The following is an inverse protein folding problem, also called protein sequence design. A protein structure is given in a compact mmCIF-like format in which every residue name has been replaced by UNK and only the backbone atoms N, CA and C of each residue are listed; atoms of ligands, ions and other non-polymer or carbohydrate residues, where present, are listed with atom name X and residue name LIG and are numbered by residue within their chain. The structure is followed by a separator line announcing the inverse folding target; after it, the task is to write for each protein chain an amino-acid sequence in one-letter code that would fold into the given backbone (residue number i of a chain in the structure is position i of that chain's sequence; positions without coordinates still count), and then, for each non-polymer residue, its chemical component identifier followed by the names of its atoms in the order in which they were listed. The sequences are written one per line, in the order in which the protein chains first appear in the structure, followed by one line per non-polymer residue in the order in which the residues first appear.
data_IF_304843501294
#
_entry.id   IF_304843501294
#
_cell.length_a   1.000
_cell.length_b   1.000
_cell.length_c   1.000
_cell.angle_alpha   90.00
_cell.angle_beta   90.00
_cell.angle_gamma   90.00
#
_symmetry.space_group_name_H-M   'P 1'
#
loop_
_entity.id
_entity.type
_entity.pdbx_description
1 polymer ?
#
# COMPACT_ATOMS: atom_id res chain seq x y z
N UNK A 1 16.07 -4.05 -2.34
CA UNK A 1 16.20 -5.48 -1.56
C UNK A 1 16.75 -6.90 -2.08
N UNK A 2 17.96 -6.66 -1.46
CA UNK A 2 19.05 -8.17 -1.83
C UNK A 2 18.22 -9.36 -1.13
N UNK A 3 19.01 -10.72 -2.12
CA UNK A 3 18.43 -11.81 -1.63
C UNK A 3 17.77 -12.32 -0.45
N UNK A 4 18.71 -11.87 0.57
CA UNK A 4 18.38 -11.81 2.01
C UNK A 4 17.37 -11.22 2.78
N UNK A 5 17.03 -10.27 2.18
CA UNK A 5 15.65 -9.83 2.61
C UNK A 5 14.34 -9.38 2.13
N UNK A 6 14.43 -10.41 1.46
CA UNK A 6 13.09 -10.64 0.92
C UNK A 6 12.22 -11.48 1.85
N UNK A 7 12.73 -12.10 2.57
CA UNK A 7 12.16 -12.49 3.85
C UNK A 7 10.99 -11.82 4.42
N UNK A 8 12.16 -10.31 4.17
CA UNK A 8 10.93 -8.92 5.58
C UNK A 8 10.01 -9.12 4.22
N UNK A 9 9.99 -9.14 2.86
CA UNK A 9 8.64 -8.80 2.03
C UNK A 9 7.74 -9.84 2.47
N UNK A 10 7.91 -10.89 2.28
CA UNK A 10 7.12 -12.57 2.78
C UNK A 10 6.50 -12.45 3.97
N UNK A 11 7.12 -11.87 5.06
CA UNK A 11 6.79 -11.71 6.00
C UNK A 11 5.62 -10.79 6.13
N UNK A 12 5.15 -9.93 5.42
CA UNK A 12 4.18 -8.35 5.42
C UNK A 12 3.23 -9.36 4.69
N UNK A 13 3.36 -9.90 3.42
CA UNK A 13 2.84 -10.72 2.67
C UNK A 13 2.30 -11.83 3.12
N UNK A 14 2.38 -12.56 4.25
CA UNK A 14 2.41 -13.89 4.63
C UNK A 14 0.73 -13.42 5.37
N UNK A 15 1.24 -12.77 6.32
CA UNK A 15 0.29 -11.76 7.39
C UNK A 15 -1.00 -11.22 6.36
N UNK A 16 -0.90 -10.61 5.37
CA UNK A 16 -1.82 -10.12 4.42
C UNK A 16 -2.25 -11.03 4.05
N UNK A 17 -1.99 -12.06 3.57
CA UNK A 17 -2.93 -13.46 3.00
C UNK A 17 -3.29 -13.93 4.33
N UNK A 18 -3.02 -14.27 5.19
CA UNK A 18 -3.55 -14.88 6.00
C UNK A 18 -4.89 -14.29 6.27
N UNK A 19 -4.84 -13.01 6.88
CA UNK A 19 -6.04 -11.30 7.18
C UNK A 19 -7.09 -11.74 6.00
N UNK A 20 -6.68 -11.85 4.83
CA UNK A 20 -7.23 -11.35 3.54
C UNK A 20 -8.32 -12.32 3.16
N UNK A 21 -7.46 -13.88 3.53
CA UNK A 21 -7.60 -15.03 3.09
C UNK A 21 -7.39 -15.55 1.24
N UNK A 22 -6.47 -15.03 0.73
CA UNK A 22 -5.74 -15.24 -0.36
C UNK A 22 -4.74 -16.29 -0.19
N UNK A 23 -4.15 -16.86 -1.40
CA UNK A 23 -3.34 -18.12 -1.40
C UNK A 23 -1.95 -17.21 -1.65
N UNK A 24 -0.70 -17.52 -1.43
CA UNK A 24 0.05 -16.64 -2.56
C UNK A 24 1.16 -18.06 -2.45
N UNK A 25 1.97 -18.08 -2.97
CA UNK A 25 3.67 -19.02 -3.65
C UNK A 25 4.28 -19.20 -1.91
N UNK A 26 4.84 -19.96 -2.09
CA UNK A 26 5.79 -19.86 -0.85
C UNK A 26 7.03 -18.79 -1.14
N UNK A 27 8.08 -18.74 -0.19
CA UNK A 27 8.98 -17.91 -0.22
C UNK A 27 10.47 -18.05 -1.38
N UNK A 28 10.49 -19.50 -1.37
CA UNK A 28 11.18 -20.06 -2.66
C UNK A 28 10.99 -19.70 -4.10
N UNK A 29 9.43 -19.19 -4.08
CA UNK A 29 9.19 -18.44 -5.71
C UNK A 29 9.47 -17.62 -5.75
N UNK A 30 9.61 -16.54 -4.45
CA UNK A 30 10.07 -15.02 -4.68
C UNK A 30 11.29 -14.99 -4.69
N UNK A 31 12.12 -15.50 -4.20
CA UNK A 31 13.28 -15.83 -4.37
C UNK A 31 14.07 -16.01 -5.83
N UNK A 32 13.55 -17.42 -6.22
CA UNK A 32 13.59 -17.53 -7.30
C UNK A 32 13.18 -16.37 -8.57
N UNK A 33 12.16 -15.89 -8.14
CA UNK A 33 11.66 -14.36 -9.19
C UNK A 33 12.78 -13.54 -9.17
N UNK A 34 13.14 -13.36 -7.56
CA UNK A 34 14.44 -12.39 -8.04
C UNK A 34 15.53 -12.59 -8.39
N UNK A 35 15.65 -13.80 -8.02
CA UNK A 35 17.34 -14.49 -8.85
C UNK A 35 16.84 -14.35 -10.25
N UNK A 36 15.43 -15.03 -11.42
CA UNK A 36 15.59 -14.19 -12.36
C UNK A 36 15.35 -13.40 -13.08
N UNK A 37 14.61 -12.57 -12.01
CA UNK A 37 13.94 -11.27 -13.12
C UNK A 37 15.36 -10.19 -12.48
N UNK A 38 16.26 -10.43 -11.70
CA UNK A 38 17.12 -9.33 -11.52
C UNK A 38 16.83 -7.96 -11.10
N UNK A 39 17.16 -6.87 -11.72
CA UNK A 39 16.69 -5.65 -11.73
C UNK A 39 14.79 -5.25 -12.20
N UNK A 40 14.59 -5.76 -12.70
CA UNK A 40 13.29 -5.99 -13.13
C UNK A 40 11.87 -6.17 -12.16
N UNK A 41 12.82 -7.11 -10.76
CA UNK A 41 11.54 -7.23 -10.09
C UNK A 41 12.48 -6.70 -8.77
N UNK A 42 11.27 -5.75 -8.54
CA UNK A 42 11.96 -4.35 -7.41
C UNK A 42 10.76 -4.76 -6.26
N UNK A 43 11.65 -5.27 -5.03
CA UNK A 43 10.87 -5.79 -4.15
C UNK A 43 11.15 -4.52 -3.13
N UNK A 44 9.82 -3.31 -2.49
CA UNK A 44 9.91 -2.70 -1.67
C UNK A 44 9.34 -3.05 -0.60
N UNK A 45 10.28 -2.15 0.79
CA UNK A 45 9.62 -2.41 2.02
C UNK A 45 9.64 -1.05 2.44
N UNK A 46 8.86 -0.70 3.39
CA UNK A 46 9.02 0.85 4.24
C UNK A 46 8.39 0.14 5.43
N UNK A 47 9.23 1.07 6.50
CA UNK A 47 9.25 1.00 8.00
C UNK A 47 9.48 2.56 8.50
N UNK A 48 9.24 2.44 9.68
CA UNK A 48 9.39 3.38 10.47
C UNK A 48 9.97 3.34 11.09
N UNK A 49 11.06 4.71 10.93
CA UNK A 49 12.53 4.68 12.40
C UNK A 49 11.48 5.24 13.36
N UNK A 50 11.29 4.62 14.51
CA UNK A 50 11.12 4.76 15.69
C UNK A 50 11.46 5.84 16.59
N UNK A 51 12.98 6.16 16.97
CA UNK A 51 13.90 6.96 17.60
C UNK A 51 13.61 8.34 16.34
N UNK A 52 13.76 8.13 15.37
CA UNK A 52 13.28 9.58 14.45
C UNK A 52 11.99 10.23 14.65
N UNK A 53 10.96 9.12 14.70
CA UNK A 53 9.83 9.58 14.80
C UNK A 53 9.56 10.38 16.29
N UNK A 54 10.21 9.83 17.31
CA UNK A 54 9.94 9.98 18.12
C UNK A 54 10.34 11.40 18.89
N UNK A 55 11.50 11.30 17.93
CA UNK A 55 12.15 13.10 18.25
C UNK A 55 11.55 13.77 17.49
N UNK A 56 11.15 13.44 15.90
CA UNK A 56 9.90 14.27 15.12
C UNK A 56 8.98 14.52 16.11
N UNK A 57 8.24 13.77 16.96
CA UNK A 57 6.81 14.14 17.43
C UNK A 57 7.30 15.01 18.93
N UNK A 58 8.39 14.71 19.97
CA UNK A 58 8.98 15.94 20.63
C UNK A 58 9.12 16.94 20.45
N UNK A 59 9.91 17.66 18.86
CA UNK A 59 10.50 18.54 18.81
C UNK A 59 9.24 19.08 18.84
N UNK A 60 8.21 18.49 17.82
CA UNK A 60 7.19 19.48 17.42
C UNK A 60 6.00 19.85 18.59
N UNK A 61 6.12 19.15 19.71
CA UNK A 61 5.20 19.05 20.69
C UNK A 61 6.19 20.64 21.69
N UNK A 62 7.54 20.53 21.59
CA UNK A 62 8.19 21.40 22.40
C UNK A 62 7.68 22.70 21.61
N UNK A 63 7.65 23.17 19.95
CA UNK A 63 7.82 23.79 19.70
C UNK A 63 6.62 25.14 19.52
N UNK A 64 5.23 23.94 19.61
CA UNK A 64 3.76 24.57 20.11
C UNK A 64 3.77 24.93 21.46
N UNK A 65 4.40 24.32 22.34
CA UNK A 65 4.26 24.90 23.56
C UNK A 65 5.00 25.62 23.85
N UNK A 66 6.24 26.15 23.58
CA UNK A 66 7.04 27.59 23.26
C UNK A 66 6.35 28.73 22.18
N UNK A 67 5.90 28.02 21.67
CA UNK A 67 5.03 29.28 20.94
C UNK A 67 3.54 29.64 21.11
N UNK A 68 2.98 29.20 22.21
CA UNK A 68 1.76 29.42 22.84
C UNK A 68 2.05 29.95 23.68
N UNK A 69 3.34 29.74 24.51
CA UNK A 69 4.15 30.59 25.67
C UNK A 69 4.21 31.76 25.23
N UNK A 70 4.90 31.85 24.44
CA UNK A 70 5.67 33.26 23.63
C UNK A 70 4.14 34.55 23.08
N UNK A 71 3.40 33.35 22.60
CA UNK A 71 1.88 34.04 22.09
C UNK A 71 1.15 34.75 23.20
N UNK A 72 0.91 33.80 24.65
CA UNK A 72 0.94 34.76 25.79
C UNK A 72 1.02 35.57 26.48
N UNK A 73 2.65 35.84 26.17
CA UNK A 73 3.16 36.82 26.48
C UNK A 73 3.04 38.18 26.00
N UNK A 74 2.45 38.23 25.04
CA UNK A 74 1.75 39.24 24.15
C UNK A 74 0.69 40.25 24.38
N UNK A 75 0.35 41.43 24.25
CA UNK A 75 -0.97 41.96 24.77
C UNK A 75 -2.31 41.24 23.78
N UNK A 76 -3.51 41.27 24.34
CA UNK A 76 -4.45 40.80 24.43
C UNK A 76 -4.89 40.74 22.92
N UNK A 77 -5.51 40.17 21.55
CA UNK A 77 -6.02 40.61 20.99
C UNK A 77 -6.57 39.62 20.14
N UNK A 78 -7.53 39.48 19.52
CA UNK A 78 -8.85 38.59 18.39
C UNK A 78 -7.40 37.78 17.52
N UNK A 79 -6.33 38.58 16.47
CA UNK A 79 -5.51 37.68 15.95
C UNK A 79 -3.98 36.96 16.61
N UNK A 80 -4.10 37.20 18.10
CA UNK A 80 -3.16 36.25 18.82
C UNK A 80 -3.73 35.18 19.67
N UNK A 81 -5.06 35.67 19.80
CA UNK A 81 -6.13 34.56 20.52
C UNK A 81 -6.70 33.13 19.55
N UNK A 82 -6.49 33.95 18.32
CA UNK A 82 -7.04 33.14 16.83
C UNK A 82 -5.48 32.16 16.95
N UNK A 83 -4.09 33.03 16.84
CA UNK A 83 -2.97 32.30 16.79
C UNK A 83 -3.20 31.17 17.69
N UNK A 84 -3.14 30.94 19.14
CA UNK A 84 -3.06 30.40 20.29
C UNK A 84 -3.95 29.47 19.91
N UNK A 85 -5.37 29.77 19.46
CA UNK A 85 -6.34 28.51 19.37
C UNK A 85 -5.60 26.95 18.29
N UNK A 86 -5.04 27.86 17.05
CA UNK A 86 -4.44 26.93 16.28
C UNK A 86 -3.37 26.42 16.62
N UNK A 87 -2.66 26.92 17.46
CA UNK A 87 -1.04 26.46 18.08
C UNK A 87 -1.35 25.12 18.66
N UNK A 88 -2.40 25.73 19.99
CA UNK A 88 -3.34 24.17 20.76
C UNK A 88 -4.02 23.38 20.09
N UNK A 89 -4.67 23.84 18.88
CA UNK A 89 -4.97 22.15 18.34
C UNK A 89 -3.95 21.56 17.91
N UNK A 90 -2.81 22.24 17.33
CA UNK A 90 -1.83 21.50 16.68
C UNK A 90 -0.89 20.38 17.72
N UNK A 91 -0.91 21.02 18.96
CA UNK A 91 0.23 20.62 20.22
C UNK A 91 -1.13 19.28 20.57
N UNK A 92 -1.91 19.34 20.76
CA UNK A 92 -2.89 18.50 20.69
C UNK A 92 -2.70 17.35 19.48
N UNK A 93 -2.92 17.80 18.77
CA UNK A 93 -2.83 16.44 17.85
C UNK A 93 -1.17 15.42 17.72
N UNK A 94 0.01 16.57 18.03
CA UNK A 94 0.91 15.96 18.31
C UNK A 94 1.21 15.17 19.01
N UNK A 95 0.64 15.65 20.80
CA UNK A 95 0.46 15.02 21.55
C UNK A 95 -0.36 13.60 21.69
N UNK A 96 -1.41 13.33 21.05
CA UNK A 96 -2.31 12.22 20.75
C UNK A 96 -1.59 11.61 20.00
N UNK A 97 -1.04 11.99 18.44
CA UNK A 97 0.28 10.97 17.93
C UNK A 97 1.02 10.45 18.76
N UNK A 98 1.72 11.34 19.93
CA UNK A 98 2.90 10.41 20.68
C UNK A 98 2.41 9.76 21.61
N UNK A 99 1.13 9.89 22.43
CA UNK A 99 0.34 8.23 23.43
C UNK A 99 -0.21 7.40 22.30
N UNK A 100 -0.96 7.67 21.04
CA UNK A 100 -0.90 6.36 20.49
C UNK A 100 0.12 5.75 20.12
N UNK A 101 1.55 6.58 19.91
CA UNK A 101 2.90 6.03 19.02
C UNK A 101 2.85 4.62 20.34
N UNK A 102 3.20 5.19 21.74
CA UNK A 102 3.76 4.56 22.74
C UNK A 102 2.45 3.36 23.65
N UNK A 103 1.59 3.41 23.04
CA UNK A 103 0.23 2.41 22.86
C UNK A 103 0.68 1.47 22.24
N UNK A 104 1.54 1.79 21.53
CA UNK A 104 2.14 0.51 20.28
C UNK A 104 2.81 -0.98 21.24
N UNK A 105 3.79 -0.22 22.05
CA UNK A 105 4.30 -0.93 22.69
C UNK A 105 5.89 -1.22 22.09
N UNK A 106 6.14 -0.32 20.60
CA UNK A 106 7.39 -1.08 19.49
C UNK A 106 8.78 -1.40 20.37
N UNK A 107 8.89 -2.12 20.12
CA UNK A 107 10.15 -3.50 20.77
C UNK A 107 11.48 -3.25 19.67
N UNK A 108 11.30 -2.56 18.72
CA UNK A 108 12.39 -2.54 17.59
C UNK A 108 12.00 -1.06 17.39
N UNK A 109 13.55 -1.26 16.75
CA UNK A 109 14.24 -0.14 16.13
C UNK A 109 13.38 0.48 14.74
N UNK A 110 12.96 0.03 14.40
CA UNK A 110 12.70 -0.50 12.97
C UNK A 110 11.12 -1.03 12.50
N UNK A 111 10.19 -0.57 12.90
CA UNK A 111 8.60 -0.99 12.78
C UNK A 111 8.45 -0.95 11.37
N UNK A 112 7.89 -2.71 11.00
CA UNK A 112 7.86 -2.56 9.94
C UNK A 112 6.17 -2.19 9.18
N UNK A 113 6.05 -1.66 8.11
CA UNK A 113 4.65 -1.06 7.49
C UNK A 113 3.78 -1.78 6.42
N UNK A 114 4.65 -1.96 5.46
CA UNK A 114 4.28 -2.46 4.06
C UNK A 114 5.14 -3.08 3.26
N UNK A 115 5.20 -3.97 2.71
CA UNK A 115 6.02 -4.71 1.56
C UNK A 115 5.17 -5.02 0.16
N UNK A 116 5.95 -4.83 -1.31
CA UNK A 116 5.52 -4.84 -2.18
C UNK A 116 6.41 -5.09 -3.45
N UNK A 117 6.03 -6.16 -4.28
CA UNK A 117 6.74 -6.37 -5.26
C UNK A 117 6.44 -5.81 -6.37
N UNK A 118 7.08 -5.09 -7.39
CA UNK A 118 6.72 -4.65 -8.54
C UNK A 118 7.07 -5.35 -9.71
N UNK A 119 6.96 -5.39 -10.55
CA UNK A 119 7.72 -6.30 -11.99
C UNK A 119 7.97 -5.00 -12.95
N UNK A 120 8.79 -4.53 -13.53
CA UNK A 120 9.17 -3.88 -14.58
C UNK A 120 9.13 -4.71 -15.81
N UNK A 121 8.36 -4.23 -16.79
CA UNK A 121 8.62 -5.19 -17.92
C UNK A 121 7.61 -4.28 -19.44
N UNK A 122 8.28 -4.53 -20.33
CA UNK A 122 8.15 -3.70 -21.77
C UNK A 122 7.56 -1.99 -21.16
N UNK A 123 6.21 -1.68 -21.61
CA UNK A 123 6.31 -0.07 -20.80
C UNK A 123 5.28 -0.01 -20.30
N UNK A 124 5.02 -0.66 -19.19
CA UNK A 124 4.28 -1.25 -17.77
C UNK A 124 5.24 -1.41 -16.75
N UNK A 125 5.14 -0.64 -15.81
CA UNK A 125 5.56 -1.30 -13.99
C UNK A 125 4.04 -1.98 -13.55
N UNK A 126 4.37 -3.51 -13.23
CA UNK A 126 3.14 -4.01 -12.24
C UNK A 126 3.55 -4.23 -10.87
N UNK A 127 2.39 -3.18 -10.52
CA UNK A 127 2.17 -3.80 -9.02
C UNK A 127 1.68 -5.39 -8.69
N UNK A 128 2.35 -6.36 -8.32
CA UNK A 128 2.31 -7.88 -8.64
C UNK A 128 1.79 -7.77 -7.84
N UNK A 129 2.59 -8.23 -6.01
CA UNK A 129 1.65 -8.44 -4.83
C UNK A 129 2.27 -7.54 -3.68
N UNK A 130 1.73 -7.23 -2.58
CA UNK A 130 1.49 -6.18 -1.73
C UNK A 130 0.89 -6.46 -0.60
N UNK A 131 1.84 -6.42 0.72
CA UNK A 131 1.46 -6.35 2.44
C UNK A 131 1.48 -5.31 3.02
N UNK A 132 0.24 -5.38 3.78
CA UNK A 132 0.75 -4.18 5.05
C UNK A 132 0.28 -4.63 6.07
N UNK A 133 0.78 -4.47 7.27
CA UNK A 133 0.84 -4.10 8.54
C UNK A 133 -0.48 -3.75 9.19
N UNK A 134 -1.50 -3.87 9.66
CA UNK A 134 -3.24 -3.64 9.59
C UNK A 134 -2.97 -2.62 11.03
N UNK A 135 -2.57 -2.63 12.06
CA UNK A 135 -2.24 -1.74 13.20
C UNK A 135 -0.98 -0.90 13.35
N UNK A 136 -0.43 -0.80 11.74
CA UNK A 136 0.72 0.48 11.61
C UNK A 136 -0.24 1.25 10.31
N UNK A 137 -1.50 0.60 9.63
CA UNK A 137 -1.85 1.68 8.62
C UNK A 137 -2.25 2.89 9.27
N UNK A 138 -2.25 3.70 9.72
CA UNK A 138 -1.97 5.17 9.92
C UNK A 138 -0.99 5.90 9.62
N UNK A 139 0.25 4.80 9.41
CA UNK A 139 1.47 5.45 9.29
C UNK A 139 1.72 5.53 7.31
N UNK A 140 1.05 4.71 6.80
CA UNK A 140 0.75 4.99 5.18
C UNK A 140 1.71 4.18 4.40
N UNK A 141 2.39 3.26 5.38
CA UNK A 141 3.33 2.37 4.34
C UNK A 141 3.39 2.46 2.53
N UNK A 142 1.75 1.95 2.47
CA UNK A 142 1.63 1.67 1.15
C UNK A 142 1.49 2.63 0.52
N UNK A 143 0.84 3.89 1.08
CA UNK A 143 0.87 5.17 0.25
C UNK A 143 2.55 5.67 -0.10
N UNK A 144 2.99 5.03 0.90
CA UNK A 144 4.65 5.98 0.16
C UNK A 144 5.37 4.97 -0.53
N UNK A 145 5.00 3.72 -0.65
CA UNK A 145 5.72 2.82 -1.40
C UNK A 145 5.16 3.05 -3.17
N UNK A 146 3.85 3.05 -3.31
CA UNK A 146 3.05 2.99 -4.37
C UNK A 146 3.37 4.86 -5.02
N UNK A 147 3.14 5.79 -4.22
CA UNK A 147 3.59 6.88 -4.76
C UNK A 147 5.01 6.95 -5.01
N UNK A 148 6.05 6.10 -4.86
CA UNK A 148 7.90 6.32 -4.85
C UNK A 148 7.47 5.26 -6.50
N UNK A 149 6.75 4.55 -6.68
CA UNK A 149 6.99 3.27 -7.39
C UNK A 149 5.99 4.16 -8.72
N UNK A 150 4.88 5.19 -8.62
CA UNK A 150 4.56 5.97 -9.54
C UNK A 150 5.59 6.41 -10.18
N UNK A 151 6.66 7.43 -9.08
CA UNK A 151 7.33 8.45 -9.80
C UNK A 151 8.64 7.48 -10.48
N UNK A 152 9.07 6.38 -9.58
CA UNK A 152 10.15 5.64 -10.39
C UNK A 152 9.40 5.57 -11.99
N UNK A 153 8.06 4.85 -12.15
CA UNK A 153 7.59 4.41 -13.88
C UNK A 153 7.90 5.59 -14.75
N UNK A 154 7.39 6.85 -13.85
CA UNK A 154 7.24 8.32 -14.76
C UNK A 154 8.85 8.33 -15.39
N UNK A 155 9.60 8.65 -14.16
CA UNK A 155 11.38 8.77 -14.11
C UNK A 155 11.69 7.89 -15.48
N UNK A 156 11.46 6.72 -15.14
CA UNK A 156 11.66 5.52 -16.33
C UNK A 156 11.39 5.11 -17.70
N UNK A 157 10.18 6.40 -17.72
CA UNK A 157 9.92 6.51 -19.21
C UNK A 157 8.69 5.29 -19.96
N UNK A 158 8.03 4.56 -18.49
CA UNK A 158 6.70 4.23 -18.72
C UNK A 158 5.62 4.53 -18.57
N UNK A 159 4.79 4.00 -19.62
CA UNK A 159 3.75 4.88 -19.87
C UNK A 159 2.57 4.16 -19.16
N UNK A 160 3.16 3.13 -18.30
CA UNK A 160 1.73 2.45 -17.39
C UNK A 160 2.37 2.14 -16.19
N UNK A 161 1.36 2.55 -14.99
CA UNK A 161 1.98 2.12 -13.80
C UNK A 161 0.05 0.77 -13.66
N UNK A 162 0.40 -0.23 -13.54
CA UNK A 162 -0.53 -1.35 -13.57
C UNK A 162 -0.71 -2.04 -11.96
N UNK A 163 -1.86 -1.39 -11.54
CA UNK A 163 -2.18 -1.88 -10.11
C UNK A 163 -2.49 -3.52 -9.91
N UNK A 164 -2.69 -3.96 -11.40
CA UNK A 164 -3.52 -5.39 -11.20
C UNK A 164 -4.29 -5.48 -11.32
N UNK A 165 -5.11 -6.31 -11.52
CA UNK A 165 -6.59 -7.18 -10.84
C UNK A 165 -7.60 -6.74 -10.02
N UNK A 166 -8.79 -6.07 -9.92
CA UNK A 166 -9.68 -5.66 -9.14
C UNK A 166 -11.18 -6.85 -9.31
N UNK A 167 -11.87 -7.23 -8.16
CA UNK A 167 -12.68 -8.34 -8.26
C UNK A 167 -13.68 -7.82 -8.44
N UNK A 168 -14.46 -6.21 -8.29
CA UNK A 168 -15.34 -5.60 -8.21
C UNK A 168 -15.69 -4.68 -9.25
N UNK A 169 -16.42 -5.50 -10.29
CA UNK A 169 -16.40 -5.08 -11.69
C UNK A 169 -17.73 -4.69 -11.78
N UNK A 170 -18.54 -5.95 -10.58
CA UNK A 170 -20.41 -6.12 -10.64
C UNK A 170 -20.59 -5.52 -9.34
N UNK A 171 -19.98 -4.89 -8.69
CA UNK A 171 -20.21 -4.16 -7.02
C UNK A 171 -19.50 -2.94 -6.76
N UNK A 172 -18.95 -2.15 -7.60
CA UNK A 172 -18.00 -1.09 -7.57
C UNK A 172 -18.46 0.05 -7.00
N UNK A 173 -20.43 0.03 -6.51
CA UNK A 173 -20.74 1.02 -5.97
C UNK A 173 -20.88 0.71 -4.47
N UNK A 174 -20.88 -0.37 -3.60
CA UNK A 174 -20.63 -1.30 -2.32
C UNK A 174 -19.34 -0.99 -1.41
N UNK A 175 -18.22 0.17 -2.55
CA UNK A 175 -16.81 0.47 -2.04
C UNK A 175 -16.18 -0.38 -1.35
N UNK A 176 -16.32 -2.01 -1.40
CA UNK A 176 -15.76 -3.24 -0.61
C UNK A 176 -14.54 -3.37 -1.06
N UNK A 177 -13.51 -2.87 -1.47
CA UNK A 177 -12.24 -3.55 -1.64
C UNK A 177 -10.79 -3.06 -2.00
N UNK A 178 -10.12 -3.29 -3.47
CA UNK A 178 -8.91 -2.77 -3.35
C UNK A 178 -9.26 -1.50 -4.77
N UNK A 179 -9.86 -1.34 -5.24
CA UNK A 179 -10.71 -0.34 -6.34
C UNK A 179 -10.41 0.96 -6.17
N UNK A 180 -11.24 1.36 -4.70
CA UNK A 180 -11.46 2.43 -4.31
C UNK A 180 -9.84 3.19 -3.38
N UNK A 181 -8.53 2.12 -3.19
CA UNK A 181 -7.61 2.61 -2.92
C UNK A 181 -6.61 2.64 -4.08
N UNK A 182 -6.80 1.64 -5.56
CA UNK A 182 -6.25 2.42 -6.61
C UNK A 182 -6.72 3.32 -7.10
N UNK A 183 -8.04 4.09 -7.26
CA UNK A 183 -8.46 5.07 -7.74
C UNK A 183 -7.77 6.66 -6.71
N UNK A 184 -7.42 6.23 -5.63
CA UNK A 184 -7.01 7.68 -4.91
C UNK A 184 -5.49 8.13 -5.82
N UNK A 185 -4.99 6.99 -6.47
CA UNK A 185 -3.68 7.19 -7.52
C UNK A 185 -3.97 7.92 -8.62
N UNK A 186 -5.24 7.93 -9.06
CA UNK A 186 -5.75 8.17 -10.49
C UNK A 186 -5.69 7.23 -11.24
N UNK A 187 -6.11 5.81 -10.62
CA UNK A 187 -6.02 4.32 -11.53
C UNK A 187 -7.65 4.04 -12.40
N UNK A 188 -7.83 3.75 -13.36
CA UNK A 188 -8.93 3.54 -14.05
C UNK A 188 -8.84 2.02 -14.36
N UNK A 189 -9.84 1.98 -14.51
CA UNK A 189 -10.76 0.71 -15.07
C UNK A 189 -10.66 0.08 -16.19
N UNK A 190 -9.44 -1.31 -16.75
CA UNK A 190 -9.60 -1.33 -17.40
C UNK A 190 -10.15 -2.73 -17.77
N UNK A 191 -11.20 -2.74 -18.73
CA UNK A 191 -11.71 -4.38 -18.83
C UNK A 191 -11.25 -5.03 -20.24
N UNK A 192 -10.42 -6.24 -19.95
CA UNK A 192 -10.37 -7.10 -21.17
C UNK A 192 -11.33 -7.59 -21.81
N UNK A 193 -10.99 -8.13 -22.97
CA UNK A 193 -11.89 -9.53 -23.79
C UNK A 193 -11.79 -10.47 -22.92
N UNK A 194 -11.39 -11.04 -21.75
CA UNK A 194 -11.11 -11.72 -21.15
C UNK A 194 -10.57 -13.64 -22.02
N UNK A 195 -11.20 -14.64 -21.66
CA UNK A 195 -9.91 -15.53 -22.23
C UNK A 195 -10.81 -15.94 -23.51
N UNK A 196 -10.12 -16.79 -24.49
CA UNK A 196 -10.29 -17.69 -25.27
C UNK A 196 -10.26 -18.43 -25.43
N UNK A 197 -10.81 -19.77 -26.13
CA UNK A 197 -10.54 -21.14 -25.75
C UNK A 197 -10.55 -21.58 -26.94
N UNK A 198 -9.47 -22.52 -27.59
CA UNK A 198 -9.78 -22.92 -28.67
C UNK A 198 -9.41 -24.69 -28.65
N UNK A 199 -10.86 -25.45 -28.42
CA UNK A 199 -10.33 -27.04 -28.72
C UNK A 199 -9.50 -27.52 -29.76
N UNK A 200 -8.48 -28.51 -29.41
CA UNK A 200 -8.17 -29.09 -30.60
C UNK A 200 -8.33 -30.45 -31.09
N UNK A 201 -9.04 -30.69 -30.20
CA UNK A 201 -9.62 -32.16 -30.23
C UNK A 201 -11.03 -32.21 -30.56
N UNK A 202 -11.78 -33.69 -30.78
CA UNK A 202 -13.26 -33.59 -31.21
C UNK A 202 -13.82 -33.76 -30.06
N UNK A 203 -13.24 -34.66 -29.21
CA UNK A 203 -13.50 -34.40 -27.57
C UNK A 203 -13.59 -33.12 -26.97
N UNK A 204 -12.53 -32.69 -27.38
CA UNK A 204 -12.15 -31.08 -26.92
C UNK A 204 -13.86 -30.16 -27.04
N UNK A 205 -14.29 -29.99 -28.34
CA UNK A 205 -15.01 -29.62 -28.86
C UNK A 205 -16.21 -29.84 -28.35
N UNK A 206 -16.65 -31.11 -28.68
CA UNK A 206 -17.96 -31.68 -27.28
C UNK A 206 -17.98 -31.32 -26.16
N UNK A 207 -16.69 -31.36 -25.43
CA UNK A 207 -16.78 -30.61 -24.37
C UNK A 207 -16.77 -29.04 -23.90
N UNK A 208 -16.33 -28.35 -24.48
CA UNK A 208 -16.30 -26.99 -24.46
C UNK A 208 -18.36 -26.49 -25.52
N UNK A 209 -18.33 -27.08 -26.32
CA UNK A 209 -19.92 -27.28 -26.07
C UNK A 209 -21.04 -27.10 -25.48
N UNK A 210 -20.91 -28.46 -24.46
CA UNK A 210 -21.81 -28.16 -23.57
C UNK A 210 -21.42 -27.35 -21.94
N UNK A 211 -20.45 -27.15 -22.23
CA UNK A 211 -20.06 -26.30 -21.20
C UNK A 211 -20.59 -24.66 -21.64
N UNK A 212 -20.05 -24.33 -22.10
CA UNK A 212 -21.45 -22.94 -22.97
C UNK A 212 -22.28 -23.34 -23.09
N UNK A 213 -23.06 -24.34 -23.35
CA UNK A 213 -24.77 -24.48 -23.02
C UNK A 213 -25.28 -24.70 -22.01
N UNK A 214 -24.51 -25.26 -21.28
CA UNK A 214 -25.20 -25.34 -19.56
C UNK A 214 -25.11 -24.10 -18.50
N UNK A 215 -24.08 -23.27 -18.96
CA UNK A 215 -23.67 -21.83 -18.27
C UNK A 215 -25.21 -20.77 -18.88
N UNK A 216 -25.45 -21.20 -20.13
CA UNK A 216 -26.74 -20.66 -20.34
C UNK A 216 -28.02 -20.39 -20.20
N UNK A 217 -28.26 -21.57 -19.16
CA UNK A 217 -29.53 -22.25 -18.94
C UNK A 217 -29.44 -21.57 -17.26
N UNK A 218 -28.29 -21.35 -16.74
CA UNK A 218 -28.24 -20.50 -15.08
C UNK A 218 -27.93 -19.51 -14.82
N UNK A 219 -27.93 -18.81 -15.99
CA UNK A 219 -27.90 -16.88 -15.81
C UNK A 219 -29.77 -16.54 -16.08
#
# INVERSE_FOLDING_TARGET
MTATEIPLFYDILQQTSHRKSFSIQDLSFFETLKDKLGDQAKFMYAYLDCASYQTYLKDHINRYQEEIKDLESKADSKKRNTAIKNATQQLTSYQKRWQEFQKLQVKTDHLPLSSYLFIDYGDELLSYFGGNIQEYFIFGGATLINCDMIRYAKESGLSYFNFGGTIEVDQFQEGIGNFNYKKQFGGQLVQYLGSFTKPLTVIGKCLLFMSTTFKKQHR
#
